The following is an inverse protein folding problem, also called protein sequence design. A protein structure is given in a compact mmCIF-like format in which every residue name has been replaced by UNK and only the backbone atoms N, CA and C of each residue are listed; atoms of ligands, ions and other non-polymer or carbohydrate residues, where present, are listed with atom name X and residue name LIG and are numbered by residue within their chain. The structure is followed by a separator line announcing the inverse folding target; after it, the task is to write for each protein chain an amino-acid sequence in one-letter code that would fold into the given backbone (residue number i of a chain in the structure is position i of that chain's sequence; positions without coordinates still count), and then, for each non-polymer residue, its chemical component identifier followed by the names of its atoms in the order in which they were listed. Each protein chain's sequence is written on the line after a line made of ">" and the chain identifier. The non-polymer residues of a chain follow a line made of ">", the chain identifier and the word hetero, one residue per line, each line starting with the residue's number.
data_IF_187019827418
#
_entry.id   IF_187019827418
#
_cell.length_a   1.000
_cell.length_b   1.000
_cell.length_c   1.000
_cell.angle_alpha   90.00
_cell.angle_beta   90.00
_cell.angle_gamma   90.00
#
_symmetry.space_group_name_H-M   'P 1'
#
loop_
_entity.id
_entity.type
_entity.pdbx_description
1 polymer ?
#
# COMPACT_ATOMS: atom_id res chain seq x y z
N UNK A 1 46.08 -65.08 -9.72
CA UNK A 1 44.64 -64.78 -10.12
C UNK A 1 44.94 -63.41 -9.46
N UNK A 2 44.75 -62.32 -10.70
CA UNK A 2 45.15 -60.84 -10.75
C UNK A 2 43.66 -60.57 -11.19
N UNK A 3 43.68 -60.14 -9.34
CA UNK A 3 42.41 -58.97 -9.06
C UNK A 3 42.34 -57.68 -9.71
N UNK A 4 41.25 -57.88 -11.15
CA UNK A 4 41.66 -56.40 -12.04
C UNK A 4 40.57 -55.40 -11.08
N UNK A 5 41.49 -54.38 -10.83
CA UNK A 5 40.53 -53.50 -9.67
C UNK A 5 40.09 -52.42 -11.49
N UNK A 6 38.53 -52.43 -11.21
CA UNK A 6 37.90 -51.37 -12.23
C UNK A 6 37.72 -50.17 -11.51
N UNK A 7 38.39 -49.12 -11.54
CA UNK A 7 38.41 -48.01 -11.48
C UNK A 7 37.51 -47.09 -12.22
N UNK A 8 36.10 -47.23 -11.22
CA UNK A 8 34.95 -46.60 -11.51
C UNK A 8 35.18 -45.05 -11.30
N UNK A 9 35.67 -44.34 -12.76
CA UNK A 9 36.18 -42.77 -12.68
C UNK A 9 34.59 -42.41 -13.50
N UNK A 10 34.09 -42.20 -12.40
CA UNK A 10 32.86 -41.52 -12.31
C UNK A 10 33.06 -39.81 -12.93
N UNK A 11 32.53 -39.87 -13.83
CA UNK A 11 33.01 -38.44 -14.86
C UNK A 11 31.81 -37.34 -14.13
N UNK A 12 31.94 -36.52 -13.04
CA UNK A 12 31.08 -35.73 -12.91
C UNK A 12 30.62 -34.26 -13.61
N UNK A 13 29.99 -34.71 -14.88
CA UNK A 13 29.88 -33.42 -15.57
C UNK A 13 29.06 -32.69 -14.61
N UNK A 14 29.55 -31.74 -14.00
CA UNK A 14 29.04 -30.32 -13.50
C UNK A 14 28.29 -29.57 -14.74
N UNK A 15 27.03 -29.89 -14.26
CA UNK A 15 26.61 -28.77 -15.46
C UNK A 15 26.41 -27.41 -14.90
N UNK A 16 27.03 -26.59 -15.24
CA UNK A 16 27.21 -25.25 -14.81
C UNK A 16 26.36 -24.32 -15.69
N UNK A 17 25.23 -24.91 -14.90
CA UNK A 17 23.82 -24.07 -15.45
C UNK A 17 24.46 -22.40 -15.21
N UNK A 18 25.04 -21.79 -16.01
CA UNK A 18 24.82 -20.08 -15.67
C UNK A 18 23.59 -19.67 -15.85
N UNK A 19 22.83 -19.39 -14.70
CA UNK A 19 21.93 -18.75 -14.55
C UNK A 19 22.14 -17.10 -14.88
N UNK A 20 21.30 -16.87 -16.10
CA UNK A 20 21.62 -15.65 -16.44
C UNK A 20 21.36 -14.74 -15.13
N UNK A 21 22.20 -13.82 -15.08
CA UNK A 21 22.27 -12.79 -14.01
C UNK A 21 21.27 -11.93 -14.43
N UNK A 22 19.90 -12.32 -14.12
CA UNK A 22 18.40 -11.45 -14.05
C UNK A 22 19.56 -9.99 -13.66
N UNK A 23 19.76 -8.83 -14.35
CA UNK A 23 20.11 -7.48 -13.99
C UNK A 23 19.06 -7.82 -12.45
N UNK A 24 20.25 -6.87 -11.82
CA UNK A 24 19.15 -6.91 -9.98
C UNK A 24 18.72 -5.67 -10.31
N UNK A 25 17.16 -5.82 -11.20
CA UNK A 25 15.78 -4.60 -10.58
C UNK A 25 16.11 -4.99 -9.07
N UNK A 26 16.42 -4.12 -8.89
CA UNK A 26 16.67 -3.16 -7.31
C UNK A 26 15.18 -3.00 -7.63
N UNK A 27 14.35 -3.93 -6.85
CA UNK A 27 12.91 -4.00 -6.49
C UNK A 27 13.05 -2.70 -5.33
N UNK A 28 12.83 -1.59 -5.78
CA UNK A 28 12.92 -0.21 -4.65
C UNK A 28 11.66 -0.99 -3.59
N UNK A 29 12.06 -1.76 -2.43
CA UNK A 29 11.12 -1.97 -1.80
C UNK A 29 10.40 -0.82 -0.96
N UNK A 30 9.50 -0.41 -1.41
CA UNK A 30 8.28 0.86 -1.35
C UNK A 30 8.25 0.39 0.20
N UNK A 31 8.74 1.38 1.33
CA UNK A 31 8.83 1.12 2.96
C UNK A 31 7.18 1.46 3.19
N UNK A 32 6.88 0.88 3.80
CA UNK A 32 5.10 1.26 4.69
C UNK A 32 5.73 2.82 5.69
N UNK A 33 4.75 3.26 5.49
CA UNK A 33 4.89 4.62 5.89
C UNK A 33 3.82 4.81 7.16
N UNK A 34 3.90 5.10 8.13
CA UNK A 34 3.03 5.35 9.11
C UNK A 34 1.95 6.92 9.15
N UNK A 35 1.05 6.67 8.75
CA UNK A 35 -0.18 7.74 8.72
C UNK A 35 -1.14 8.11 9.83
N UNK A 36 -1.60 8.86 10.14
CA UNK A 36 -3.04 9.14 10.30
C UNK A 36 -3.96 8.65 9.40
N UNK A 37 -5.35 7.82 9.91
CA UNK A 37 -5.83 7.13 9.33
C UNK A 37 -7.19 8.02 9.92
N UNK A 38 -7.90 8.54 9.04
CA UNK A 38 -9.48 9.23 9.61
C UNK A 38 -10.62 8.65 9.39
N UNK A 39 -11.69 8.48 9.15
CA UNK A 39 -12.92 7.77 7.87
C UNK A 39 -14.35 8.93 8.20
N UNK A 40 -14.37 8.85 6.85
CA UNK A 40 -15.22 9.84 6.66
C UNK A 40 -16.22 9.31 5.77
N UNK A 41 -17.51 9.88 5.85
CA UNK A 41 -18.74 9.39 5.21
C UNK A 41 -19.41 10.80 4.32
N UNK A 42 -19.75 10.79 3.27
CA UNK A 42 -20.73 11.53 2.30
C UNK A 42 -22.35 10.91 2.30
N UNK A 43 -22.86 12.10 1.33
CA UNK A 43 -24.22 11.70 0.80
C UNK A 43 -23.94 11.03 -0.19
N UNK A 44 -24.65 9.71 -0.52
CA UNK A 44 -25.38 9.10 -1.55
C UNK A 44 -24.85 10.13 -2.61
N UNK A 45 -24.25 10.27 -3.98
CA UNK A 45 -23.82 10.67 -5.21
C UNK A 45 -22.85 11.33 -5.31
N UNK A 46 -22.07 11.71 -3.89
CA UNK A 46 -21.55 12.95 -4.13
C UNK A 46 -20.59 12.63 -4.82
N UNK A 47 -19.48 13.30 -5.23
CA UNK A 47 -18.37 12.92 -6.08
C UNK A 47 -17.07 13.58 -5.63
N UNK A 48 -16.38 13.03 -5.81
CA UNK A 48 -14.76 13.25 -5.23
C UNK A 48 -13.84 13.55 -6.26
N UNK A 49 -12.70 13.90 -5.70
CA UNK A 49 -11.77 15.00 -6.32
C UNK A 49 -11.22 14.36 -7.65
N UNK A 50 -10.96 13.22 -7.77
CA UNK A 50 -11.00 12.48 -9.01
C UNK A 50 -12.11 12.44 -10.38
N UNK A 51 -13.24 13.07 -9.20
CA UNK A 51 -14.61 13.01 -10.74
C UNK A 51 -15.47 11.78 -10.68
N UNK A 52 -15.16 10.99 -10.02
CA UNK A 52 -15.97 9.62 -9.88
C UNK A 52 -16.91 9.72 -8.60
N UNK A 53 -17.89 8.92 -8.56
CA UNK A 53 -18.75 8.81 -7.59
C UNK A 53 -17.72 7.99 -6.01
N UNK A 54 -17.93 8.77 -4.98
CA UNK A 54 -17.72 8.14 -4.15
C UNK A 54 -18.62 6.92 -3.74
N UNK A 55 -17.80 6.10 -3.04
CA UNK A 55 -17.87 4.40 -2.90
C UNK A 55 -16.71 4.05 -1.83
N UNK A 56 -17.03 2.59 -0.96
CA UNK A 56 -16.41 2.18 -0.72
C UNK A 56 -15.20 1.55 -1.35
N UNK A 57 -13.58 1.22 -0.81
CA UNK A 57 -12.66 0.90 -1.71
C UNK A 57 -11.81 1.93 -1.58
N UNK A 58 -12.24 3.55 -1.89
CA UNK A 58 -11.81 4.79 -1.96
C UNK A 58 -10.53 5.10 -0.35
N UNK A 59 -9.86 5.79 -0.95
CA UNK A 59 -9.76 6.72 0.38
C UNK A 59 -8.78 8.27 -0.61
N UNK A 60 -9.32 9.15 0.49
CA UNK A 60 -8.76 10.36 0.47
C UNK A 60 -6.93 10.91 0.92
N UNK A 61 -6.46 11.14 -0.10
CA UNK A 61 -4.65 11.25 0.15
C UNK A 61 -4.13 12.55 -0.43
N UNK A 62 -2.69 12.34 -0.15
CA UNK A 62 -2.33 13.34 -1.08
C UNK A 62 -2.19 13.21 -2.50
N UNK A 63 -2.28 14.99 -2.96
CA UNK A 63 -2.87 14.94 -4.74
C UNK A 63 -2.13 13.99 -5.59
N UNK A 64 -0.49 14.04 -5.21
CA UNK A 64 0.01 13.26 -5.73
C UNK A 64 -0.07 11.43 -6.08
N UNK A 65 -0.61 11.04 -5.23
CA UNK A 65 -1.18 9.72 -5.06
C UNK A 65 -2.66 9.45 -5.77
N UNK A 66 -3.15 10.32 -6.33
CA UNK A 66 -4.29 10.65 -7.34
C UNK A 66 -4.13 9.29 -7.77
N UNK A 67 -4.88 8.37 -8.23
CA UNK A 67 -5.22 7.00 -9.44
C UNK A 67 -4.14 6.17 -8.80
N UNK A 68 -3.51 6.72 -7.81
CA UNK A 68 -2.20 5.04 -7.16
C UNK A 68 -3.37 4.07 -6.71
N UNK A 69 -2.99 3.12 -6.17
CA UNK A 69 -3.23 1.95 -5.27
C UNK A 69 -2.60 2.41 -3.84
N UNK A 70 -3.52 2.50 -2.90
CA UNK A 70 -3.16 2.35 -1.45
C UNK A 70 -2.91 0.87 -0.78
N UNK A 71 -2.18 0.36 0.16
CA UNK A 71 -2.17 -1.13 0.60
C UNK A 71 -2.06 -0.32 1.99
N UNK A 72 -3.42 -0.61 2.99
CA UNK A 72 -3.16 -0.30 4.63
C UNK A 72 -3.31 -1.53 5.33
N UNK A 73 -1.77 -1.50 6.22
CA UNK A 73 -1.61 -2.74 7.37
C UNK A 73 -2.20 -1.59 8.53
N UNK A 74 -2.40 -2.83 9.79
CA UNK A 74 -2.60 -2.41 11.01
C UNK A 74 -1.37 -1.92 11.60
N UNK A 75 -0.77 -1.23 12.95
CA UNK A 75 0.42 -1.84 13.16
C UNK A 75 1.14 -2.98 13.54
N UNK A 76 0.73 -3.80 13.60
CA UNK A 76 1.24 -5.30 13.51
C UNK A 76 1.49 -5.92 12.15
N UNK A 77 1.27 -4.85 11.46
CA UNK A 77 1.36 -5.46 9.89
C UNK A 77 0.63 -6.43 9.24
N UNK A 78 -0.53 -6.48 9.71
CA UNK A 78 -1.85 -7.17 9.17
C UNK A 78 -2.13 -6.12 8.04
N UNK A 79 -2.71 -7.04 6.96
CA UNK A 79 -3.39 -6.83 5.39
C UNK A 79 -4.96 -5.85 6.53
N UNK A 80 -5.21 -4.93 6.27
CA UNK A 80 -6.31 -3.97 6.43
C UNK A 80 -7.33 -4.28 4.91
N UNK A 81 -6.30 -3.81 4.11
CA UNK A 81 -7.37 -3.99 2.82
C UNK A 81 -6.43 -3.12 1.27
N UNK A 82 -7.07 -3.33 0.47
CA UNK A 82 -6.28 -2.29 -0.53
C UNK A 82 -7.53 -1.59 -1.66
N UNK A 83 -7.25 -0.20 -1.35
CA UNK A 83 -8.04 0.67 -1.71
C UNK A 83 -7.21 1.47 -3.14
N UNK A 84 -7.72 2.53 -3.27
CA UNK A 84 -8.27 3.41 -4.62
C UNK A 84 -7.84 5.15 -4.00
N UNK A 85 -6.53 5.77 -4.22
CA UNK A 85 -6.53 7.06 -4.27
C UNK A 85 -7.39 7.83 -4.87
N UNK A 86 -9.01 8.33 -4.70
CA UNK A 86 -9.55 9.02 -5.78
C UNK A 86 -9.98 9.84 -4.76
N UNK A 87 -10.12 10.46 -3.85
CA UNK A 87 -9.83 11.94 -3.17
C UNK A 87 -9.07 12.38 -2.25
N UNK A 88 -9.27 13.48 -2.36
CA UNK A 88 -8.08 14.23 -1.85
C UNK A 88 -8.88 15.54 -0.26
N UNK A 89 -8.08 16.33 0.33
CA UNK A 89 -8.62 16.44 1.25
C UNK A 89 -7.82 17.22 2.10
N UNK A 90 -8.02 18.52 2.85
CA UNK A 90 -7.28 19.23 3.54
C UNK A 90 -6.71 18.28 4.82
N UNK A 91 -7.49 17.51 6.11
CA UNK A 91 -7.20 16.69 6.73
C UNK A 91 -6.76 18.02 7.98
N UNK A 92 -6.61 17.43 9.00
CA UNK A 92 -6.15 18.65 10.24
C UNK A 92 -5.08 19.85 9.78
N UNK A 93 -5.21 20.80 10.55
CA UNK A 93 -4.40 21.89 10.76
C UNK A 93 -3.38 21.60 11.79
N UNK A 94 -2.18 21.24 11.39
CA UNK A 94 -0.63 21.78 12.04
C UNK A 94 -0.32 22.97 12.15
N UNK A 95 -0.30 24.26 11.23
CA UNK A 95 0.15 25.28 11.80
C UNK A 95 -0.69 26.39 11.90
N UNK A 96 -1.90 25.63 12.25
CA UNK A 96 -2.40 27.33 12.71
C UNK A 96 -2.92 28.34 11.96
N UNK A 97 -2.88 28.29 10.76
CA UNK A 97 -3.95 29.28 9.83
C UNK A 97 -5.22 29.23 9.27
N UNK A 98 -5.71 28.19 10.35
CA UNK A 98 -7.21 27.63 9.63
C UNK A 98 -7.67 26.75 8.37
N UNK A 99 -6.34 26.47 8.04
CA UNK A 99 -6.95 25.57 7.11
C UNK A 99 -6.08 23.98 7.21
N UNK A 100 -6.57 23.00 6.74
CA UNK A 100 -6.45 21.31 6.87
C UNK A 100 -4.89 21.48 6.28
N UNK A 101 -4.19 20.61 6.53
CA UNK A 101 -2.38 19.96 5.84
C UNK A 101 -1.98 18.74 5.73
N UNK A 102 -2.47 17.85 6.88
CA UNK A 102 -2.00 16.87 7.09
C UNK A 102 -2.44 15.98 5.30
N UNK A 103 -3.14 15.48 5.43
CA UNK A 103 -3.96 14.71 3.97
C UNK A 103 -3.22 15.65 2.91
N UNK A 104 -3.00 17.26 2.92
CA UNK A 104 -2.22 17.46 1.63
C UNK A 104 -0.74 17.12 2.00
N UNK A 105 0.15 17.33 2.72
CA UNK A 105 1.64 16.58 3.17
C UNK A 105 1.77 15.36 3.12
N UNK A 106 0.69 14.62 3.31
CA UNK A 106 0.76 13.05 2.70
C UNK A 106 0.86 12.23 4.67
N UNK A 107 0.78 13.20 5.47
CA UNK A 107 0.62 12.65 6.89
C UNK A 107 -0.70 11.91 7.52
N UNK A 108 -1.52 12.28 6.56
CA UNK A 108 -2.76 11.49 7.40
C UNK A 108 -3.63 11.34 5.43
N UNK A 109 -4.34 9.88 5.90
CA UNK A 109 -5.68 9.83 4.91
C UNK A 109 -6.64 9.16 5.30
N UNK A 110 -8.12 9.61 4.75
CA UNK A 110 -9.39 9.56 5.34
C UNK A 110 -9.48 8.24 4.56
N UNK A 111 -10.40 7.24 5.32
CA UNK A 111 -11.03 5.99 4.27
C UNK A 111 -12.46 6.41 4.41
N UNK A 112 -12.78 6.31 2.82
CA UNK A 112 -14.09 6.68 3.26
C UNK A 112 -15.10 4.96 3.31
N UNK A 113 -16.41 5.35 4.11
CA UNK A 113 -16.99 4.07 4.51
C UNK A 113 -18.59 5.03 4.35
N UNK A 114 -19.39 4.07 3.88
CA UNK A 114 -20.97 4.17 3.09
C UNK A 114 -21.82 5.06 4.57
N UNK A 115 -21.26 5.12 5.72
CA UNK A 115 -22.29 5.20 6.83
C UNK A 115 -21.24 5.78 7.96
N UNK A 116 -21.67 6.78 8.52
CA UNK A 116 -20.99 6.93 9.97
C UNK A 116 -20.94 6.12 11.07
N UNK A 117 -21.70 5.03 10.58
CA UNK A 117 -21.61 3.56 11.61
C UNK A 117 -20.42 2.88 11.22
N UNK A 118 -20.56 2.85 10.03
CA UNK A 118 -19.05 1.94 9.49
C UNK A 118 -17.79 2.61 9.83
N UNK A 119 -17.71 4.33 9.32
CA UNK A 119 -16.85 4.99 10.60
C UNK A 119 -15.99 4.68 11.85
N UNK A 120 -16.90 4.24 12.88
CA UNK A 120 -17.02 4.56 13.83
C UNK A 120 -16.61 3.03 14.45
N UNK A 121 -16.88 1.75 13.64
CA UNK A 121 -16.57 0.37 13.38
C UNK A 121 -14.75 0.29 13.22
N UNK A 122 -14.89 1.18 12.37
CA UNK A 122 -13.00 1.13 11.13
C UNK A 122 -12.17 1.89 12.63
N UNK A 123 -12.44 3.00 13.41
CA UNK A 123 -11.90 3.69 13.81
C UNK A 123 -11.41 2.72 15.40
N UNK A 124 -12.63 1.86 15.90
CA UNK A 124 -12.60 0.92 17.20
C UNK A 124 -11.98 -0.22 16.39
N UNK A 125 -11.56 -0.55 15.20
CA UNK A 125 -11.18 -1.75 14.95
C UNK A 125 -9.36 -1.51 14.82
N UNK A 126 -9.25 0.19 13.84
CA UNK A 126 -7.88 -0.17 13.79
C UNK A 126 -7.20 1.54 14.53
N UNK A 127 -8.04 1.97 15.47
CA UNK A 127 -7.40 3.07 15.19
C UNK A 127 -6.96 4.31 14.60
N UNK A 128 -6.34 4.90 15.28
CA UNK A 128 -6.00 7.00 14.54
C UNK A 128 -4.36 6.01 13.79
N UNK A 129 -4.02 5.34 13.51
CA UNK A 129 -2.92 5.10 12.91
C UNK A 129 -2.54 3.74 12.06
N UNK A 130 -2.29 3.61 10.93
CA UNK A 130 -2.15 2.84 9.84
C UNK A 130 -0.84 3.04 9.76
N UNK A 131 0.00 2.06 8.84
CA UNK A 131 1.23 1.77 7.76
C UNK A 131 0.36 1.59 6.07
N UNK A 132 0.75 2.54 5.48
CA UNK A 132 -0.03 2.80 4.00
C UNK A 132 1.59 2.72 3.29
N UNK A 133 1.31 2.05 2.04
CA UNK A 133 2.13 1.50 1.02
C UNK A 133 1.28 2.02 -0.55
N UNK A 134 1.85 3.16 -1.12
CA UNK A 134 1.69 3.35 -2.27
C UNK A 134 2.19 2.85 -3.43
N UNK A 135 1.18 2.50 -4.22
CA UNK A 135 1.96 1.77 -5.67
C UNK A 135 1.40 2.60 -6.63
N UNK A 136 2.01 2.13 -7.43
CA UNK A 136 1.60 3.06 -9.47
C UNK A 136 0.25 1.96 -9.27
N UNK A 137 -0.65 2.40 -10.24
CA UNK A 137 -1.90 1.05 -10.75
C UNK A 137 -1.26 0.94 -11.66
N UNK A 138 -1.29 -0.64 -12.11
CA UNK A 138 -1.24 -1.25 -13.03
C UNK A 138 -2.28 -0.99 -14.12
N UNK A 139 -1.70 -0.24 -15.17
CA UNK A 139 -1.81 -0.19 -16.29
C UNK A 139 -2.89 -1.16 -17.32
#
# INVERSE_FOLDING_TARGET
>A
MKKGTILLTSLLTALIMSVPTSANTETDIVKPIKVRCTCYTSTEGSITASGEHVREGIIAGKREWMHKTAILYDLDMNLIGIYEVKDTGAGMDTDGDGKGDTIKNGKSIDVYRNTLSRCYDWVKEYGDYVYLVIIDAEG
#
